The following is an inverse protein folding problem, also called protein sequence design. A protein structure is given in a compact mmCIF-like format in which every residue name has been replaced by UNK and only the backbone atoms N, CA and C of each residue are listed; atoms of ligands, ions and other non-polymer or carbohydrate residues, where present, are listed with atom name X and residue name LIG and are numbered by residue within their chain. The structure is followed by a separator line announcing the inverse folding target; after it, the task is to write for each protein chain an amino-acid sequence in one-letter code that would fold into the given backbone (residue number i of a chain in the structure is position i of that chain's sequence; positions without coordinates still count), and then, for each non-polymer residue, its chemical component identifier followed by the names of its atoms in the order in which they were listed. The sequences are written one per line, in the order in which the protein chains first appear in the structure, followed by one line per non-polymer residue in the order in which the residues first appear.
data_IF_713388896789
#
_entry.id   IF_713388896789
#
_cell.length_a   1.000
_cell.length_b   1.000
_cell.length_c   1.000
_cell.angle_alpha   90.00
_cell.angle_beta   90.00
_cell.angle_gamma   90.00
#
_symmetry.space_group_name_H-M   'P 1'
#
loop_
_entity.id
_entity.type
_entity.pdbx_description
1 polymer ?
#
# COMPACT_ATOMS: atom_id res chain seq x y z
N UNK A 1 -1.54 20.45 20.39
CA UNK A 1 -0.83 20.26 20.28
C UNK A 1 -0.77 18.98 19.22
N UNK A 2 -0.78 19.13 17.59
CA UNK A 2 -1.32 18.14 16.99
C UNK A 2 0.04 18.79 16.40
N UNK A 3 0.46 17.47 16.36
CA UNK A 3 2.00 17.26 15.00
C UNK A 3 1.98 15.77 15.22
N UNK A 4 1.57 14.96 15.08
CA UNK A 4 2.21 13.29 14.34
C UNK A 4 0.76 12.41 13.66
N UNK A 5 -0.25 12.99 12.79
CA UNK A 5 -0.81 12.10 12.24
C UNK A 5 -0.48 12.01 10.59
N UNK A 6 0.09 13.44 10.09
CA UNK A 6 0.13 13.36 8.41
C UNK A 6 1.25 12.35 8.37
N UNK A 7 2.19 12.30 8.94
CA UNK A 7 3.16 11.43 8.10
C UNK A 7 2.86 9.52 8.29
N UNK A 8 2.89 8.95 6.92
CA UNK A 8 3.12 7.61 6.78
C UNK A 8 3.39 6.61 7.79
N UNK A 9 2.95 5.95 8.28
CA UNK A 9 3.84 4.66 9.15
C UNK A 9 5.28 4.28 8.74
N UNK A 10 6.25 3.81 9.49
CA UNK A 10 7.44 3.44 9.18
C UNK A 10 6.93 2.06 9.52
N UNK A 11 7.04 0.90 8.71
CA UNK A 11 6.97 -0.57 9.13
C UNK A 11 8.09 -1.01 9.59
N UNK A 12 7.88 -1.75 10.55
CA UNK A 12 8.56 -2.23 11.27
C UNK A 12 8.90 -3.61 10.52
N UNK A 13 9.99 -3.98 9.98
CA UNK A 13 9.93 -4.60 8.75
C UNK A 13 11.23 -5.67 9.40
N UNK A 14 11.12 -7.25 9.61
CA UNK A 14 12.32 -7.40 9.72
C UNK A 14 13.40 -7.23 8.78
N UNK A 15 14.66 -7.11 8.87
CA UNK A 15 15.69 -6.99 8.29
C UNK A 15 15.54 -7.44 6.51
N UNK A 16 15.35 -8.62 6.65
CA UNK A 16 15.01 -9.44 5.53
C UNK A 16 13.71 -10.16 4.88
N UNK A 17 12.83 -9.05 4.68
CA UNK A 17 11.27 -9.92 4.41
C UNK A 17 11.11 -10.58 3.08
N UNK A 18 11.24 -11.95 2.90
CA UNK A 18 11.49 -12.67 1.45
C UNK A 18 12.80 -12.28 1.00
N UNK A 19 14.02 -11.96 1.58
CA UNK A 19 15.41 -12.01 1.37
C UNK A 19 15.47 -10.41 0.97
N UNK A 20 14.60 -9.21 1.27
CA UNK A 20 14.35 -7.88 0.90
C UNK A 20 14.54 -7.01 2.27
N UNK A 21 15.74 -5.97 2.05
CA UNK A 21 16.24 -5.18 2.69
C UNK A 21 15.29 -3.66 2.30
N UNK A 22 15.14 -2.97 3.31
CA UNK A 22 14.23 -1.81 3.27
C UNK A 22 15.13 -0.76 3.39
N UNK A 23 15.35 0.42 2.69
CA UNK A 23 16.20 1.72 3.71
C UNK A 23 15.00 2.51 3.35
N UNK A 24 15.26 3.64 4.15
CA UNK A 24 14.25 4.83 3.78
C UNK A 24 15.43 5.52 2.77
N UNK A 25 14.40 6.54 2.10
CA UNK A 25 15.38 7.43 1.30
C UNK A 25 14.83 9.07 1.57
N UNK A 26 13.76 8.64 2.11
CA UNK A 26 13.08 10.33 2.73
C UNK A 26 13.34 10.47 4.11
N UNK A 27 14.28 11.66 4.81
CA UNK A 27 13.84 11.85 5.98
C UNK A 27 12.26 11.77 6.80
N UNK A 28 12.11 11.66 7.76
CA UNK A 28 10.84 11.93 8.54
C UNK A 28 10.62 13.01 8.74
N UNK A 29 11.06 14.62 8.53
CA UNK A 29 10.28 15.89 8.66
C UNK A 29 9.59 16.09 6.94
N UNK A 30 10.42 15.75 6.05
CA UNK A 30 10.41 15.48 4.98
C UNK A 30 8.92 14.59 4.53
N UNK A 31 8.94 13.51 4.95
CA UNK A 31 7.99 12.64 5.19
C UNK A 31 6.16 13.07 5.53
N UNK A 32 6.95 13.66 6.88
CA UNK A 32 5.05 14.48 7.43
C UNK A 32 4.98 15.42 6.50
N UNK A 33 5.74 16.38 5.65
CA UNK A 33 5.49 17.39 5.01
C UNK A 33 4.39 17.15 3.76
N UNK A 34 5.06 15.86 2.82
CA UNK A 34 4.52 15.37 1.70
C UNK A 34 3.41 14.53 2.06
N UNK A 35 3.02 13.82 3.41
CA UNK A 35 2.50 12.69 3.50
C UNK A 35 2.60 11.81 3.34
N UNK A 36 4.06 11.46 2.81
CA UNK A 36 4.60 10.58 2.26
C UNK A 36 6.07 9.85 2.60
N UNK A 37 6.08 8.41 2.59
CA UNK A 37 7.67 8.29 2.76
C UNK A 37 8.08 7.34 1.64
N UNK A 38 8.96 7.34 1.46
CA UNK A 38 10.38 6.49 0.45
C UNK A 38 10.79 5.61 0.93
N UNK A 39 10.71 4.15 0.27
CA UNK A 39 12.23 3.72 0.51
C UNK A 39 12.59 2.83 -0.66
N UNK A 40 14.08 2.22 -0.56
CA UNK A 40 14.16 1.50 -1.20
C UNK A 40 14.56 0.31 -1.25
N UNK A 41 13.69 -1.14 -1.83
CA UNK A 41 14.18 -2.04 -1.29
C UNK A 41 15.06 -2.57 -2.06
N UNK A 42 15.32 -3.44 -1.54
CA UNK A 42 16.94 -4.02 -2.56
C UNK A 42 17.13 -5.93 -1.90
N UNK A 43 17.08 -6.57 -2.58
CA UNK A 43 17.60 -7.88 -2.44
C UNK A 43 18.33 -8.96 -3.62
N UNK A 44 19.26 -9.54 -2.44
CA UNK A 44 20.85 -10.34 -3.34
C UNK A 44 20.57 -10.14 -4.60
N UNK A 45 19.45 -10.49 -5.66
CA UNK A 45 19.14 -11.40 -6.73
C UNK A 45 18.35 -10.76 -7.73
N UNK A 46 18.26 -9.10 -7.54
CA UNK A 46 17.26 -8.24 -8.12
C UNK A 46 18.59 -6.20 -8.25
N UNK A 47 17.35 -5.91 -9.13
CA UNK A 47 17.53 -4.51 -9.10
C UNK A 47 17.00 -4.02 -7.94
N UNK A 48 17.03 -2.68 -7.29
CA UNK A 48 16.41 -1.60 -6.59
C UNK A 48 15.12 -1.55 -7.24
N UNK A 49 13.94 -1.93 -6.33
CA UNK A 49 12.95 -1.19 -6.68
C UNK A 49 12.91 -0.07 -5.15
N UNK A 50 11.85 1.31 -5.88
CA UNK A 50 11.54 2.21 -4.56
C UNK A 50 9.75 1.83 -4.53
N UNK A 51 9.45 2.31 -3.04
CA UNK A 51 8.25 1.83 -2.65
C UNK A 51 7.94 3.19 -2.24
N UNK A 52 6.92 3.69 -2.69
CA UNK A 52 6.24 4.89 -1.77
C UNK A 52 5.23 4.28 -0.77
N UNK A 53 4.69 4.96 -0.13
CA UNK A 53 3.86 4.82 1.02
C UNK A 53 3.21 6.07 1.20
N UNK A 54 1.86 6.57 0.97
CA UNK A 54 1.26 7.77 1.33
C UNK A 54 0.03 7.93 2.19
N UNK A 55 -0.40 8.99 2.80
CA UNK A 55 -1.79 8.65 3.21
C UNK A 55 -2.18 9.17 2.06
N UNK A 56 -3.77 8.83 2.37
CA UNK A 56 -4.99 8.77 1.32
C UNK A 56 -5.08 10.63 0.99
N UNK A 57 -5.58 11.22 2.26
CA UNK A 57 -5.51 12.56 2.37
C UNK A 57 -4.67 13.38 1.42
N UNK A 58 -3.75 12.96 1.52
CA UNK A 58 -2.63 13.85 0.83
C UNK A 58 -2.19 13.22 -0.58
N UNK A 59 -3.43 12.59 -1.07
CA UNK A 59 -3.07 11.79 -2.52
C UNK A 59 -4.47 11.98 -3.79
N UNK A 60 -4.14 11.89 -4.80
CA UNK A 60 -5.12 12.37 -5.58
C UNK A 60 -6.06 11.74 -5.46
N UNK A 61 -6.26 9.91 -5.26
CA UNK A 61 -7.00 9.18 -4.88
C UNK A 61 -8.27 9.07 -3.96
N UNK A 62 -7.72 10.40 -2.99
CA UNK A 62 -8.74 10.96 -2.46
C UNK A 62 -10.05 10.95 -3.16
N UNK A 63 -9.75 12.04 -3.78
CA UNK A 63 -11.59 11.93 -5.22
C UNK A 63 -11.89 11.01 -5.65
N UNK A 64 -11.67 9.45 -5.69
CA UNK A 64 -11.87 8.49 -6.33
C UNK A 64 -13.07 7.40 -5.78
N UNK A 65 -12.82 7.47 -4.54
CA UNK A 65 -13.79 7.09 -3.39
C UNK A 65 -13.69 7.34 -1.99
N UNK A 66 -14.69 6.91 -0.89
CA UNK A 66 -14.99 7.12 0.70
C UNK A 66 -13.71 6.94 0.86
N UNK A 67 -12.77 7.57 1.76
CA UNK A 67 -11.74 6.95 2.21
C UNK A 67 -11.47 7.49 3.78
N UNK A 68 -10.93 6.75 4.53
CA UNK A 68 -10.35 6.61 5.92
C UNK A 68 -9.56 7.62 6.22
N UNK A 69 -9.34 8.41 7.04
CA UNK A 69 -7.79 9.65 7.10
C UNK A 69 -6.85 8.38 7.29
N UNK A 70 -6.56 6.92 7.62
CA UNK A 70 -5.67 6.16 8.12
C UNK A 70 -5.48 5.56 6.93
N UNK A 71 -6.37 5.74 5.83
CA UNK A 71 -6.12 4.68 4.50
C UNK A 71 -4.47 5.24 4.32
N UNK A 72 -3.87 4.04 3.14
CA UNK A 72 -2.72 4.11 2.73
C UNK A 72 -2.51 4.03 1.37
N UNK A 73 -1.96 4.54 0.32
CA UNK A 73 -1.66 4.59 -0.42
C UNK A 73 0.06 3.99 -1.05
N UNK A 74 0.17 2.66 -1.17
CA UNK A 74 0.98 2.33 -1.97
C UNK A 74 1.48 1.99 -3.17
N UNK A 75 2.46 2.65 -3.69
CA UNK A 75 3.08 2.76 -5.24
C UNK A 75 4.75 2.15 -5.46
N UNK A 76 4.95 0.84 -6.47
CA UNK A 76 5.74 0.40 -6.25
C UNK A 76 6.87 0.68 -7.60
N UNK A 77 8.30 1.01 -7.99
CA UNK A 77 8.72 1.60 -9.25
C UNK A 77 9.82 0.91 -9.37
N UNK A 78 10.84 0.17 -10.32
CA UNK A 78 10.06 -0.30 -11.23
C UNK A 78 8.98 -1.41 -10.72
N UNK A 79 8.06 -1.68 -11.49
CA UNK A 79 7.36 -3.22 -11.19
C UNK A 79 8.29 -4.43 -12.44
N UNK A 80 9.42 -4.78 -11.61
CA UNK A 80 10.15 -5.83 -12.29
C UNK A 80 9.67 -6.82 -12.00
N UNK A 81 10.22 -8.20 -12.55
CA UNK A 81 9.95 -9.41 -12.76
C UNK A 81 8.79 -10.09 -10.91
N UNK A 82 7.84 -10.79 -11.18
CA UNK A 82 6.40 -10.95 -10.39
C UNK A 82 7.06 -11.48 -9.16
N UNK A 83 7.80 -12.45 -8.91
CA UNK A 83 8.56 -13.08 -7.84
C UNK A 83 8.54 -12.43 -6.48
N UNK A 84 10.16 -11.67 -6.84
CA UNK A 84 10.92 -10.82 -5.42
C UNK A 84 9.45 -10.67 -5.27
N UNK A 85 9.25 -9.18 -6.06
CA UNK A 85 8.29 -8.22 -5.69
C UNK A 85 6.81 -8.47 -4.66
N UNK A 86 6.54 -9.83 -5.05
CA UNK A 86 5.10 -10.56 -4.43
C UNK A 86 5.54 -10.55 -3.02
N UNK A 87 6.75 -11.31 -2.76
CA UNK A 87 7.22 -11.54 -1.32
C UNK A 87 7.63 -10.57 -0.37
N UNK A 88 7.93 -9.52 -0.80
CA UNK A 88 8.41 -8.42 -0.44
C UNK A 88 6.44 -7.72 -0.32
N UNK A 89 5.82 -7.40 -1.10
CA UNK A 89 4.38 -6.90 -0.52
C UNK A 89 4.07 -7.66 0.07
N UNK A 90 4.10 -8.93 0.73
CA UNK A 90 3.17 -9.96 1.67
C UNK A 90 3.60 -9.71 3.11
N UNK A 91 5.00 -9.34 2.94
CA UNK A 91 6.17 -9.02 3.92
C UNK A 91 5.40 -7.43 4.31
N UNK A 92 5.20 -7.14 3.91
CA UNK A 92 5.33 -5.21 3.93
C UNK A 92 3.69 -5.10 4.02
N UNK A 93 2.86 -5.67 3.89
CA UNK A 93 1.44 -5.58 4.29
C UNK A 93 1.33 -5.75 5.57
N UNK A 94 0.97 -7.04 6.19
CA UNK A 94 1.00 -7.27 7.62
C UNK A 94 2.26 -5.82 8.65
N UNK A 95 3.02 -5.38 7.93
CA UNK A 95 3.96 -4.72 8.94
C UNK A 95 3.21 -3.21 9.07
N UNK A 96 3.21 -2.97 7.71
CA UNK A 96 2.11 -1.34 7.98
C UNK A 96 0.93 -1.26 8.73
N UNK A 97 -0.07 -2.42 8.56
CA UNK A 97 -0.96 -2.64 9.89
C UNK A 97 -0.45 -2.45 11.17
N UNK A 98 0.61 -3.49 11.10
CA UNK A 98 1.11 -3.21 12.76
C UNK A 98 1.76 -1.88 13.31
N UNK A 99 1.70 -1.49 12.03
CA UNK A 99 2.62 0.12 12.22
C UNK A 99 1.32 1.63 12.60
N UNK A 100 0.20 0.95 11.94
CA UNK A 100 -0.65 1.95 12.00
C UNK A 100 -2.26 0.83 12.48
N UNK A 101 -2.07 1.03 13.42
CA UNK A 101 -3.07 -0.48 13.36
C UNK A 101 -5.04 0.75 13.70
N UNK A 102 -4.83 1.99 12.86
CA UNK A 102 -6.26 2.49 12.35
C UNK A 102 -6.25 2.65 10.86
N UNK A 103 -4.90 1.57 10.30
CA UNK A 103 -5.26 1.45 8.84
C UNK A 103 -6.47 0.34 8.38
N UNK A 104 -7.51 0.72 7.85
CA UNK A 104 -8.74 -0.46 7.58
C UNK A 104 -8.16 -0.94 5.80
N UNK A 105 -7.28 -0.19 5.51
CA UNK A 105 -7.28 -0.66 4.01
C UNK A 105 -5.73 0.36 3.67
N UNK A 106 -4.99 -0.71 2.49
CA UNK A 106 -4.05 -0.12 2.11
C UNK A 106 -3.96 -0.09 0.08
N UNK A 107 -4.87 0.68 -0.34
CA UNK A 107 -4.48 0.99 -2.12
C UNK A 107 -2.99 0.73 -2.57
N UNK A 108 -3.71 0.27 -3.76
CA UNK A 108 -2.55 0.19 -4.99
C UNK A 108 -3.63 0.83 -6.16
N UNK A 109 -2.30 1.58 -7.05
CA UNK A 109 -3.32 1.91 -8.09
C UNK A 109 -2.64 2.22 -9.23
N UNK A 110 -2.12 0.51 -9.95
CA UNK A 110 -1.37 0.61 -11.03
C UNK A 110 -2.53 1.38 -12.33
N UNK A 111 -1.25 1.81 -13.48
CA UNK A 111 -2.10 2.30 -14.47
C UNK A 111 -2.87 1.13 -15.43
N UNK A 112 -4.18 1.39 -16.06
CA UNK A 112 -4.82 0.36 -15.90
C UNK A 112 -4.11 -0.52 -17.79
N UNK A 113 -2.98 0.29 -17.58
CA UNK A 113 -2.34 -1.07 -18.95
C UNK A 113 -1.29 -1.46 -18.45
N UNK A 114 -0.69 -1.38 -17.14
CA UNK A 114 0.04 -2.21 -16.44
C UNK A 114 0.15 -3.49 -16.16
N UNK A 115 -0.14 -4.47 -16.70
CA UNK A 115 -0.69 -5.69 -16.85
C UNK A 115 0.11 -6.41 -15.22
N UNK A 116 1.60 -6.04 -15.44
CA UNK A 116 2.63 -6.56 -14.98
C UNK A 116 2.65 -6.16 -13.43
N UNK A 117 2.05 -5.23 -13.20
CA UNK A 117 2.01 -4.82 -11.56
C UNK A 117 0.90 -5.36 -11.20
N UNK A 118 -0.51 -5.06 -11.53
CA UNK A 118 -1.36 -5.90 -11.42
C UNK A 118 -1.39 -7.37 -11.09
N UNK A 119 -0.74 -8.48 -11.96
CA UNK A 119 -0.68 -9.50 -11.77
C UNK A 119 0.16 -9.62 -10.41
N UNK A 120 1.03 -8.94 -10.02
CA UNK A 120 2.24 -8.66 -8.98
C UNK A 120 1.04 -8.62 -7.68
N UNK A 121 0.17 -7.61 -7.60
CA UNK A 121 -1.03 -7.02 -6.85
C UNK A 121 -1.54 -8.29 -6.25
N UNK A 122 -2.06 -8.93 -7.22
CA UNK A 122 -3.31 -10.01 -6.63
C UNK A 122 -2.22 -11.07 -6.38
N UNK A 123 -1.10 -11.42 -6.60
CA UNK A 123 -0.49 -12.50 -6.04
C UNK A 123 -0.13 -12.05 -4.59
N UNK A 124 0.16 -10.76 -4.66
CA UNK A 124 0.71 -10.39 -3.04
C UNK A 124 -0.66 -10.39 -2.08
N UNK A 125 -1.77 -10.44 -2.56
CA UNK A 125 -2.83 -10.76 -1.60
C UNK A 125 -3.87 -9.69 -1.45
N UNK A 126 -3.41 -8.37 -2.88
CA UNK A 126 -4.31 -7.33 -2.65
C UNK A 126 -5.62 -8.29 -3.64
N UNK A 127 -6.81 -7.14 -3.24
CA UNK A 127 -7.78 -7.37 -4.27
C UNK A 127 -8.10 -6.03 -5.47
N UNK A 128 -8.87 -6.75 -6.46
CA UNK A 128 -9.17 -5.34 -7.50
C UNK A 128 -10.41 -5.21 -7.18
N UNK A 129 -10.77 -3.40 -7.14
CA UNK A 129 -11.75 -2.93 -6.66
C UNK A 129 -12.52 -2.27 -8.10
N UNK A 130 -12.42 -1.65 -9.00
CA UNK A 130 -12.97 -0.58 -9.47
C UNK A 130 -11.75 -0.03 -10.91
N UNK A 131 -11.66 0.33 -11.39
CA UNK A 131 -11.17 1.38 -12.62
C UNK A 131 -11.97 2.92 -12.30
N UNK A 132 -10.62 4.00 -11.89
CA UNK A 132 -10.31 5.57 -11.54
C UNK A 132 -10.08 6.11 -12.66
N UNK A 133 -10.72 7.24 -13.04
CA UNK A 133 -9.98 8.32 -13.79
C UNK A 133 -8.73 9.14 -12.75
N UNK A 134 -7.86 9.50 -12.93
CA UNK A 134 -7.22 10.19 -12.63
C UNK A 134 -6.57 11.65 -13.67
N UNK A 135 -5.84 12.69 -12.91
CA UNK A 135 -5.43 13.66 -13.60
C UNK A 135 -4.35 12.96 -14.91
N UNK A 136 -3.36 12.26 -13.88
CA UNK A 136 -2.85 11.64 -14.68
C UNK A 136 -2.56 10.43 -15.99
N UNK A 137 -4.16 10.06 -15.86
CA UNK A 137 -4.56 8.87 -16.53
C UNK A 137 -5.30 7.70 -15.54
N UNK A 138 -5.78 7.08 -16.46
CA UNK A 138 -6.57 5.87 -15.74
C UNK A 138 -5.92 4.72 -15.25
N UNK A 139 -6.57 4.18 -13.92
CA UNK A 139 -6.14 3.21 -12.87
C UNK A 139 -6.69 2.24 -12.33
N UNK A 140 -6.22 1.33 -12.50
CA UNK A 140 -7.06 0.11 -11.66
C UNK A 140 -6.53 -0.23 -9.79
N UNK A 141 -7.27 0.09 -9.25
CA UNK A 141 -7.89 0.40 -7.71
C UNK A 141 -7.79 -1.18 -7.15
N UNK A 142 -7.16 -1.26 -6.50
CA UNK A 142 -6.44 -2.73 -5.70
C UNK A 142 -6.83 -2.61 -4.38
N UNK A 143 -7.61 -2.69 -3.25
CA UNK A 143 -7.29 -2.57 -1.74
C UNK A 143 -6.33 -4.03 -1.38
N UNK A 144 -5.73 -4.01 0.03
CA UNK A 144 -5.76 -5.22 0.76
C UNK A 144 -6.50 -4.59 2.37
N UNK A 145 -6.51 -5.30 2.91
CA UNK A 145 -7.57 -5.58 4.27
C UNK A 145 -6.59 -6.07 5.40
N UNK A 146 -6.87 -5.69 6.29
CA UNK A 146 -5.86 -6.14 7.86
C UNK A 146 -7.09 -7.55 7.69
N UNK A 147 -6.42 -8.97 8.03
CA UNK A 147 -6.73 -10.17 8.02
C UNK A 147 -7.87 -9.88 9.23
N UNK A 148 -8.12 -9.04 10.28
CA UNK A 148 -9.08 -8.83 11.47
C UNK A 148 -10.72 -8.39 10.48
N UNK A 149 -10.43 -7.91 9.16
CA UNK A 149 -11.24 -7.20 8.82
C UNK A 149 -11.97 -8.10 7.70
N UNK A 150 -11.21 -9.14 7.03
CA UNK A 150 -11.38 -10.40 6.19
C UNK A 150 -12.79 -11.26 6.82
N UNK A 151 -12.62 -11.16 8.22
CA UNK A 151 -13.51 -12.19 8.34
C UNK A 151 -14.88 -11.94 8.90
N UNK A 152 -15.29 -10.43 8.88
CA UNK A 152 -16.21 -9.71 9.07
C UNK A 152 -17.38 -10.23 7.72
N UNK A 153 -18.28 -11.36 7.76
CA UNK A 153 -19.02 -11.91 7.01
C UNK A 153 -20.18 -10.36 6.63
N UNK A 154 -20.03 -9.59 5.62
CA UNK A 154 -21.25 -8.78 5.22
C UNK A 154 -22.64 -9.46 5.01
N UNK A 155 -22.54 -10.80 5.04
CA UNK A 155 -24.07 -11.14 5.20
C UNK A 155 -25.08 -10.49 5.56
N UNK A 156 -25.78 -9.81 5.17
CA UNK A 156 -26.94 -8.98 5.65
C UNK A 156 -28.21 -9.56 6.02
N UNK A 157 -27.46 -11.19 5.81
CA UNK A 157 -28.74 -12.44 6.27
C UNK A 157 -29.34 -13.05 7.71
N UNK A 158 -28.02 -12.96 8.20
CA UNK A 158 -28.10 -12.69 9.52
C UNK A 158 -29.04 -11.51 10.30
N UNK A 159 -29.63 -10.74 10.09
CA UNK A 159 -30.12 -9.45 10.87
C UNK A 159 -31.70 -10.64 11.36
N UNK A 160 -32.02 -10.34 12.57
CA UNK A 160 -33.28 -10.97 13.01
C UNK A 160 -34.38 -10.41 12.60
N UNK A 161 -35.31 -10.66 11.89
CA UNK A 161 -36.74 -10.67 11.39
C UNK A 161 -37.25 -10.38 12.99
#
# INVERSE_FOLDING_TARGET
MALVLDAPPAPSLPPRAGGWALRPTTDPAEASRRGARAYTATCDAGPPVRLEIHRVPHHPLRACYPFGAHDLVLSVTPATEVAPITDLLRGLLPALFTADPRCRRIIAAPAECDSATQLTLEAAGFRRVTEADLPDGSVVLYTAEPPSVTGVSTALDDMPH
#
